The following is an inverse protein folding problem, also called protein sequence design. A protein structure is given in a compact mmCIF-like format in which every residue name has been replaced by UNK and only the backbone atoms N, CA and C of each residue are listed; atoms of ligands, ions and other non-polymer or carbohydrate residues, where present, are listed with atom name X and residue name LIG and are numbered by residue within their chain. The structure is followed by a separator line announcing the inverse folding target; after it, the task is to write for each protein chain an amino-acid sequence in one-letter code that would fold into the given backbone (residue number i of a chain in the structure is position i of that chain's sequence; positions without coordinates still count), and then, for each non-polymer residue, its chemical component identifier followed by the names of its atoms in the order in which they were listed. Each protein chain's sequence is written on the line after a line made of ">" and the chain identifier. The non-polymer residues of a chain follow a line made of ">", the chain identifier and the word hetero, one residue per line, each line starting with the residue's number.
data_IF_211240879127
#
_entry.id   IF_211240879127
#
_cell.length_a   1.000
_cell.length_b   1.000
_cell.length_c   1.000
_cell.angle_alpha   90.00
_cell.angle_beta   90.00
_cell.angle_gamma   90.00
#
_symmetry.space_group_name_H-M   'P 1'
#
loop_
_entity.id
_entity.type
_entity.pdbx_description
1 polymer ?
#
# COMPACT_ATOMS: atom_id res chain seq x y z
N UNK A 1 55.01 -2.04 23.90
CA UNK A 1 53.89 -1.68 24.63
C UNK A 1 52.32 -1.38 24.50
N UNK A 2 51.37 -2.02 24.14
CA UNK A 2 50.49 -2.31 23.72
C UNK A 2 49.48 -1.28 23.36
N UNK A 3 49.08 -0.48 22.26
CA UNK A 3 47.95 0.45 21.54
C UNK A 3 47.04 -0.55 21.41
N UNK A 4 45.93 -0.64 22.27
CA UNK A 4 44.61 -1.24 21.89
C UNK A 4 44.08 -0.10 21.09
N UNK A 5 43.31 -0.50 19.80
CA UNK A 5 42.43 0.20 18.77
C UNK A 5 40.82 -0.47 19.50
N UNK A 6 40.09 0.90 20.26
CA UNK A 6 38.88 0.42 20.42
C UNK A 6 38.01 0.06 19.19
N UNK A 7 37.23 -0.90 18.81
CA UNK A 7 36.14 -1.22 18.25
C UNK A 7 35.08 0.18 18.12
N UNK A 8 34.90 0.92 17.15
CA UNK A 8 33.72 1.46 17.09
C UNK A 8 32.62 0.88 16.80
N UNK A 9 31.55 1.37 18.16
CA UNK A 9 30.21 0.58 17.78
C UNK A 9 29.71 1.08 16.95
N UNK A 10 29.40 0.23 16.22
CA UNK A 10 28.07 -0.02 14.95
C UNK A 10 26.65 0.76 15.99
N UNK A 11 26.31 2.12 15.40
CA UNK A 11 25.21 2.78 16.00
C UNK A 11 24.17 1.82 15.18
N UNK A 12 23.41 1.04 16.94
CA UNK A 12 21.92 0.12 16.22
C UNK A 12 21.26 1.03 16.26
N UNK A 13 20.85 1.46 14.97
CA UNK A 13 19.59 2.33 14.77
C UNK A 13 18.27 1.35 15.61
N UNK A 14 17.84 2.28 16.50
CA UNK A 14 16.44 1.62 16.73
C UNK A 14 15.89 0.88 15.86
N UNK A 15 14.58 0.04 15.81
CA UNK A 15 13.87 -0.25 14.91
C UNK A 15 13.15 0.17 14.45
N UNK A 16 12.76 0.72 12.91
CA UNK A 16 12.05 1.53 13.03
C UNK A 16 10.60 0.58 12.19
N UNK A 17 10.17 0.59 13.78
CA UNK A 17 8.60 0.20 13.57
C UNK A 17 7.72 0.95 12.79
N UNK A 18 6.75 0.26 12.37
CA UNK A 18 5.19 0.82 12.21
C UNK A 18 5.14 1.80 12.97
N UNK A 19 4.36 3.00 12.10
CA UNK A 19 4.16 3.97 13.33
C UNK A 19 3.24 3.32 14.21
N UNK A 20 2.97 3.68 15.51
CA UNK A 20 1.85 3.59 16.17
C UNK A 20 0.43 4.12 15.71
N UNK A 21 0.78 5.50 15.61
CA UNK A 21 -0.29 6.19 15.16
C UNK A 21 -0.35 6.62 13.65
N UNK A 22 -1.24 6.55 13.08
CA UNK A 22 -1.25 6.98 11.18
C UNK A 22 -0.93 8.47 11.10
N UNK A 23 -1.24 9.28 12.04
CA UNK A 23 -0.62 10.51 11.78
C UNK A 23 0.95 11.11 11.91
N UNK A 24 1.40 9.74 12.37
CA UNK A 24 2.97 9.91 12.68
C UNK A 24 3.36 9.73 10.99
N UNK A 25 2.82 8.89 10.45
CA UNK A 25 3.13 8.00 9.44
C UNK A 25 3.12 9.02 8.04
N UNK A 26 1.92 10.07 8.33
CA UNK A 26 1.57 11.06 7.35
C UNK A 26 2.33 12.37 7.75
N UNK A 27 2.58 12.32 8.09
CA UNK A 27 3.23 13.76 8.96
C UNK A 27 4.55 14.44 8.09
N UNK A 28 4.40 15.94 7.46
CA UNK A 28 5.29 16.51 6.54
C UNK A 28 5.91 17.42 7.01
N UNK A 29 6.90 17.87 6.92
CA UNK A 29 7.62 19.33 7.15
C UNK A 29 7.37 20.14 6.20
N UNK A 30 6.96 21.46 5.82
CA UNK A 30 7.00 22.79 5.51
C UNK A 30 8.45 22.91 5.12
N UNK A 31 8.68 23.16 4.10
CA UNK A 31 10.36 24.18 3.59
C UNK A 31 9.90 25.09 3.02
N UNK A 32 9.03 25.54 2.27
CA UNK A 32 8.59 26.37 1.27
C UNK A 32 7.21 26.30 0.81
N UNK A 33 6.57 27.30 0.10
CA UNK A 33 5.23 27.55 -0.83
C UNK A 33 5.81 26.09 -1.46
N UNK A 34 4.52 25.23 -1.47
CA UNK A 34 4.59 23.67 -2.51
C UNK A 34 6.01 23.01 -2.41
N UNK A 35 6.52 23.13 -1.44
CA UNK A 35 7.92 22.18 -1.02
C UNK A 35 7.76 21.57 0.62
N UNK A 36 8.03 20.13 0.65
CA UNK A 36 7.03 19.62 1.76
C UNK A 36 8.86 18.87 2.18
N UNK A 37 8.94 17.93 2.98
CA UNK A 37 10.18 16.82 3.38
C UNK A 37 9.15 15.62 4.28
N UNK A 38 9.50 14.86 4.42
CA UNK A 38 9.04 13.42 4.91
C UNK A 38 9.70 13.92 6.61
N UNK A 39 8.98 13.56 7.57
CA UNK A 39 9.73 13.18 8.58
C UNK A 39 9.91 11.76 9.45
N UNK A 40 9.49 11.09 9.14
CA UNK A 40 9.71 9.74 9.24
C UNK A 40 9.66 8.71 7.94
N UNK A 41 9.75 7.86 8.17
CA UNK A 41 9.53 6.65 6.81
C UNK A 41 9.79 5.21 7.27
N UNK A 42 8.77 4.21 6.76
CA UNK A 42 8.44 2.77 7.02
C UNK A 42 9.02 1.97 6.60
N UNK A 43 10.44 1.22 6.33
CA UNK A 43 11.17 0.31 5.73
C UNK A 43 10.37 -0.95 6.28
N UNK A 44 9.16 -1.99 5.63
CA UNK A 44 8.57 -3.11 5.98
C UNK A 44 9.60 -4.37 6.09
N UNK A 45 10.05 -4.85 6.93
CA UNK A 45 10.85 -6.29 7.44
C UNK A 45 10.88 -7.47 5.74
N UNK A 46 12.13 -7.09 5.64
CA UNK A 46 12.64 -7.92 4.29
C UNK A 46 11.76 -7.17 3.08
N UNK A 47 11.00 -5.85 3.11
CA UNK A 47 10.96 -5.04 1.66
C UNK A 47 12.16 -4.68 1.26
N UNK A 48 12.20 -4.07 0.04
CA UNK A 48 13.55 -3.71 -0.48
C UNK A 48 13.74 -2.24 -0.69
N UNK A 49 12.33 -1.56 -0.55
CA UNK A 49 12.49 0.28 0.38
C UNK A 49 11.32 0.26 0.68
N UNK A 50 10.91 1.60 0.93
CA UNK A 50 9.91 2.23 2.12
C UNK A 50 8.45 1.81 1.12
N UNK A 51 7.33 1.67 2.22
CA UNK A 51 6.22 0.90 1.90
C UNK A 51 5.47 2.09 1.39
N UNK A 52 5.08 1.54 -0.20
CA UNK A 52 4.26 2.38 -1.21
C UNK A 52 3.52 3.11 -0.53
N UNK A 53 1.97 2.57 0.28
CA UNK A 53 0.83 3.46 0.74
C UNK A 53 1.61 4.84 1.70
N UNK A 54 2.67 4.87 2.32
CA UNK A 54 3.13 5.60 2.69
C UNK A 54 3.82 6.92 2.25
N UNK A 55 4.28 6.84 0.82
CA UNK A 55 4.67 7.59 0.15
C UNK A 55 3.83 8.12 -0.79
N UNK A 56 2.53 7.56 -0.83
CA UNK A 56 1.15 7.71 -1.73
C UNK A 56 0.54 8.65 -0.94
N UNK A 57 0.64 8.17 0.61
CA UNK A 57 -0.53 9.35 1.18
C UNK A 57 0.42 10.48 1.54
N UNK A 58 1.80 10.29 2.11
CA UNK A 58 2.77 11.91 1.74
C UNK A 58 2.04 12.00 0.68
N UNK A 59 2.62 11.89 -0.53
CA UNK A 59 2.28 12.77 -1.76
C UNK A 59 0.71 13.43 -1.45
N UNK A 60 -0.37 12.81 -1.25
CA UNK A 60 -1.66 12.98 -1.26
C UNK A 60 -1.78 14.23 -0.37
N UNK A 61 -1.02 13.95 1.02
CA UNK A 61 -1.22 15.33 2.19
C UNK A 61 -0.17 16.63 1.88
N UNK A 62 0.79 16.99 0.62
CA UNK A 62 1.74 17.36 0.36
C UNK A 62 0.61 18.28 -1.22
N UNK A 63 -0.21 17.56 -1.89
CA UNK A 63 -0.79 18.01 -2.98
C UNK A 63 -2.28 18.68 -2.35
N UNK A 64 -2.88 17.84 -1.03
CA UNK A 64 -4.00 18.71 -0.42
C UNK A 64 -3.72 19.79 0.62
N UNK A 65 -2.47 20.03 0.79
CA UNK A 65 -1.94 21.29 1.57
C UNK A 65 -1.35 22.44 0.77
N UNK A 66 -1.75 21.72 -0.95
CA UNK A 66 -1.52 23.11 -1.63
C UNK A 66 -2.61 23.49 -2.09
N UNK A 67 -3.71 22.97 -2.06
CA UNK A 67 -5.29 23.48 -2.22
C UNK A 67 -6.00 24.03 -1.45
N UNK A 68 -7.28 24.99 -1.67
CA UNK A 68 -8.60 24.91 -0.28
C UNK A 68 -8.70 24.08 -0.07
N UNK A 69 -9.24 23.57 0.81
CA UNK A 69 -10.03 22.53 2.20
C UNK A 69 -11.19 21.87 1.62
N UNK A 70 -12.13 22.99 0.07
CA UNK A 70 -13.65 23.06 -0.99
C UNK A 70 -13.35 21.65 -1.43
N UNK A 71 -12.26 21.31 -1.88
CA UNK A 71 -11.78 20.69 -3.05
C UNK A 71 -11.35 19.20 -2.80
N UNK A 72 -12.27 17.88 -3.71
CA UNK A 72 -11.72 16.43 -3.18
C UNK A 72 -10.62 16.16 -4.24
N UNK A 73 -10.39 14.59 -3.82
CA UNK A 73 -9.25 14.03 -4.48
C UNK A 73 -9.25 12.70 -5.34
N UNK A 74 -8.02 12.76 -6.87
CA UNK A 74 -8.09 11.72 -7.74
C UNK A 74 -6.70 11.70 -7.79
N UNK A 75 -5.83 10.36 -7.56
CA UNK A 75 -4.91 10.18 -8.01
C UNK A 75 -4.23 9.11 -9.07
N UNK A 76 -2.72 8.68 -9.29
CA UNK A 76 -2.13 8.12 -10.87
C UNK A 76 -0.68 8.55 -10.31
N UNK A 77 0.40 7.20 -9.96
CA UNK A 77 1.66 6.97 -9.59
C UNK A 77 2.61 6.37 -10.40
N UNK A 78 3.85 6.14 -10.06
CA UNK A 78 5.06 5.97 -10.77
C UNK A 78 6.26 5.03 -9.36
N UNK A 79 6.53 4.23 -8.93
CA UNK A 79 8.33 3.87 -8.59
C UNK A 79 8.23 4.18 -7.46
N UNK A 80 9.78 3.66 -6.74
CA UNK A 80 10.09 3.35 -5.36
C UNK A 80 11.25 3.94 -4.63
N UNK A 81 11.15 4.39 -3.42
CA UNK A 81 11.75 4.96 -2.22
C UNK A 81 13.06 4.48 -1.44
N UNK A 82 14.01 5.08 -0.87
CA UNK A 82 14.86 4.71 0.19
C UNK A 82 14.24 5.36 1.32
N UNK A 83 14.32 4.37 2.33
CA UNK A 83 13.98 4.81 4.28
C UNK A 83 15.09 5.77 4.62
N UNK A 84 16.21 5.24 4.34
CA UNK A 84 17.35 5.77 4.73
C UNK A 84 18.21 7.41 4.91
N UNK A 85 17.08 8.18 4.51
CA UNK A 85 16.68 9.67 3.27
C UNK A 85 15.34 10.46 3.44
N UNK A 86 15.13 11.43 4.19
CA UNK A 86 14.24 11.68 3.71
C UNK A 86 13.68 12.20 2.34
N UNK A 87 12.44 12.14 1.97
CA UNK A 87 11.92 12.63 0.66
C UNK A 87 11.62 14.05 0.74
N UNK A 88 11.79 14.56 -0.09
CA UNK A 88 11.42 16.07 -0.76
C UNK A 88 10.15 16.08 -1.65
N UNK A 89 8.88 16.39 -1.28
CA UNK A 89 7.95 16.45 -2.25
C UNK A 89 7.70 17.88 -2.66
N UNK A 90 7.63 18.18 -4.41
CA UNK A 90 7.48 19.52 -5.11
C UNK A 90 6.25 19.00 -5.14
N UNK A 91 5.33 20.05 -5.28
CA UNK A 91 3.80 20.48 -5.46
C UNK A 91 4.21 21.05 -7.09
N UNK A 92 3.30 21.03 -8.27
CA UNK A 92 3.21 21.72 -9.23
C UNK A 92 1.80 22.43 -9.52
N UNK A 93 1.38 23.27 -9.36
CA UNK A 93 0.02 23.72 -9.94
C UNK A 93 -0.28 23.70 -11.19
N UNK A 94 -0.71 22.47 -12.31
CA UNK A 94 -1.03 22.23 -13.79
C UNK A 94 -2.03 23.27 -13.64
N UNK A 95 -3.45 22.90 -12.89
CA UNK A 95 -4.72 23.88 -13.51
C UNK A 95 -5.19 24.18 -12.22
N UNK A 96 -5.86 25.29 -12.81
CA UNK A 96 -6.63 26.12 -11.25
C UNK A 96 -7.99 26.29 -12.14
N UNK A 97 -8.93 25.23 -12.32
CA UNK A 97 -10.47 25.54 -13.12
C UNK A 97 -11.41 26.28 -11.96
N UNK A 98 -12.38 26.30 -12.58
CA UNK A 98 -13.54 26.36 -11.79
C UNK A 98 -14.46 25.37 -10.90
N UNK A 99 -14.21 24.72 -11.20
CA UNK A 99 -14.86 23.07 -10.72
C UNK A 99 -13.51 21.90 -10.62
N UNK A 100 -12.64 22.17 -10.89
CA UNK A 100 -11.37 21.44 -10.81
C UNK A 100 -9.76 21.90 -10.65
N UNK A 101 -9.19 21.56 -9.95
CA UNK A 101 -7.97 22.09 -9.86
C UNK A 101 -6.99 20.63 -10.34
N UNK A 102 -5.79 20.36 -11.21
CA UNK A 102 -4.98 19.71 -11.18
C UNK A 102 -3.39 19.80 -10.14
N UNK A 103 -3.14 19.05 -10.00
CA UNK A 103 -1.47 19.08 -9.11
C UNK A 103 -0.70 17.52 -10.25
N UNK A 104 0.77 18.16 -10.12
CA UNK A 104 1.83 16.89 -9.99
C UNK A 104 2.35 17.00 -8.79
N UNK A 105 2.69 16.36 -8.44
CA UNK A 105 3.71 15.96 -6.81
C UNK A 105 5.26 15.29 -7.67
N UNK A 106 5.94 15.95 -7.51
CA UNK A 106 7.36 14.99 -7.47
C UNK A 106 7.69 14.97 -6.39
N UNK A 107 7.84 13.31 -5.72
CA UNK A 107 8.78 13.06 -4.72
C UNK A 107 10.70 12.96 -5.21
N UNK A 108 11.37 13.70 -4.37
CA UNK A 108 12.67 13.44 -4.66
C UNK A 108 13.62 13.02 -3.38
N UNK A 109 14.29 12.27 -4.01
CA UNK A 109 15.80 11.64 -3.14
C UNK A 109 17.04 12.17 -3.84
N UNK A 110 18.10 12.66 -2.94
CA UNK A 110 19.14 12.37 -4.17
C UNK A 110 19.22 12.82 -5.51
N UNK A 111 18.45 14.66 -5.52
CA UNK A 111 18.15 15.42 -6.76
C UNK A 111 17.43 14.24 -7.97
N UNK A 112 17.32 12.89 -7.29
CA UNK A 112 16.07 12.16 -8.50
C UNK A 112 14.99 11.79 -8.28
N UNK A 113 13.66 12.16 -9.28
CA UNK A 113 12.69 11.51 -9.14
C UNK A 113 12.75 10.05 -8.70
N UNK A 114 12.24 10.01 -7.32
CA UNK A 114 11.56 8.10 -6.55
C UNK A 114 10.11 8.49 -7.01
N UNK A 115 9.45 8.87 -7.05
CA UNK A 115 7.81 9.16 -7.43
C UNK A 115 7.42 10.20 -7.72
N UNK A 116 6.02 9.99 -8.70
CA UNK A 116 5.45 10.97 -8.78
C UNK A 116 4.28 10.82 -9.16
N UNK A 117 3.40 11.83 -8.72
CA UNK A 117 1.82 11.33 -8.78
C UNK A 117 0.94 12.67 -9.31
N UNK A 118 0.49 12.41 -10.10
CA UNK A 118 -0.80 13.73 -10.29
C UNK A 118 -2.06 13.35 -10.07
N UNK A 119 -2.81 14.33 -9.69
CA UNK A 119 -4.00 14.31 -8.80
C UNK A 119 -4.95 15.58 -9.30
N UNK A 120 -6.27 15.31 -9.23
CA UNK A 120 -7.47 16.04 -9.51
C UNK A 120 -7.94 16.33 -8.64
N UNK A 121 -8.37 18.10 -8.19
CA UNK A 121 -9.46 18.00 -7.28
C UNK A 121 -10.70 18.70 -7.87
N UNK A 122 -11.97 18.47 -7.00
CA UNK A 122 -13.17 18.67 -7.68
C UNK A 122 -14.06 19.63 -6.75
N UNK A 123 -14.92 20.89 -6.87
CA UNK A 123 -15.85 20.97 -5.95
C UNK A 123 -16.67 20.24 -5.92
N UNK A 124 -17.25 20.01 -4.67
CA UNK A 124 -18.46 18.66 -4.04
C UNK A 124 -19.79 19.31 -4.93
N UNK A 125 -20.44 18.05 -6.08
CA UNK A 125 -21.43 18.37 -6.64
C UNK A 125 -22.96 17.07 -5.77
N UNK A 126 -23.08 17.71 -4.54
CA UNK A 126 -23.76 16.25 -4.18
C UNK A 126 -25.12 15.95 -4.71
N UNK A 127 -25.67 17.16 -5.92
CA UNK A 127 -26.91 17.05 -6.34
C UNK A 127 -26.96 15.50 -7.69
N UNK A 128 -26.13 15.67 -7.91
CA UNK A 128 -25.65 14.50 -9.29
C UNK A 128 -25.83 13.50 -9.01
N UNK A 129 -26.78 12.84 -9.45
CA UNK A 129 -27.07 11.36 -9.60
C UNK A 129 -25.60 10.63 -8.97
N UNK A 130 -25.86 9.63 -8.10
CA UNK A 130 -24.99 8.39 -7.71
C UNK A 130 -25.55 7.00 -7.88
N UNK A 131 -24.54 6.24 -8.61
CA UNK A 131 -24.11 4.60 -8.18
C UNK A 131 -22.97 4.22 -8.08
N UNK A 132 -23.35 3.02 -6.93
CA UNK A 132 -22.29 1.97 -6.78
C UNK A 132 -22.36 0.66 -7.50
N UNK A 133 -21.58 -0.03 -7.24
CA UNK A 133 -21.74 -1.45 -7.08
C UNK A 133 -22.09 -1.63 -5.64
N UNK A 134 -22.70 -2.87 -5.11
CA UNK A 134 -23.06 -3.12 -3.90
C UNK A 134 -22.34 -4.21 -3.40
N UNK A 135 -21.90 -3.76 -2.20
CA UNK A 135 -21.01 -4.82 -1.47
C UNK A 135 -21.20 -5.78 -1.43
N UNK A 136 -20.55 -6.77 -1.58
CA UNK A 136 -20.66 -8.54 -1.41
C UNK A 136 -21.12 -9.01 -0.11
N UNK A 137 -21.64 -9.93 0.06
CA UNK A 137 -22.16 -10.65 1.07
C UNK A 137 -21.24 -11.01 2.09
N UNK A 138 -20.56 -10.53 2.89
CA UNK A 138 -19.47 -11.31 3.70
C UNK A 138 -19.49 -11.02 5.52
N UNK A 139 -18.83 -11.74 5.82
CA UNK A 139 -18.93 -12.06 7.71
C UNK A 139 -18.68 -10.74 8.02
N UNK A 140 -19.23 -10.31 8.81
CA UNK A 140 -19.06 -8.79 9.86
C UNK A 140 -17.90 -8.54 10.40
N UNK A 141 -17.01 -7.45 10.61
CA UNK A 141 -15.64 -7.71 11.15
C UNK A 141 -15.69 -8.66 12.83
N UNK A 142 -16.75 -8.23 13.53
CA UNK A 142 -17.06 -8.97 14.88
C UNK A 142 -16.83 -10.40 14.71
N UNK A 143 -17.21 -10.79 13.83
CA UNK A 143 -17.11 -12.34 12.87
C UNK A 143 -15.47 -13.10 12.26
N UNK A 144 -14.78 -11.83 12.13
CA UNK A 144 -13.58 -12.22 11.45
C UNK A 144 -12.67 -11.91 12.74
N UNK A 145 -11.08 -12.93 12.43
CA UNK A 145 -10.02 -12.45 13.77
C UNK A 145 -9.48 -12.12 12.87
N UNK A 146 -8.22 -11.51 13.56
CA UNK A 146 -7.38 -10.18 13.30
C UNK A 146 -6.23 -11.18 12.48
N UNK A 147 -5.39 -10.83 11.34
CA UNK A 147 -4.61 -10.86 10.72
C UNK A 147 -3.07 -12.02 11.58
N UNK A 148 -2.97 -10.93 12.92
CA UNK A 148 -1.94 -11.35 13.75
C UNK A 148 -2.18 -12.62 14.14
N UNK A 149 -3.47 -13.35 14.80
CA UNK A 149 -3.90 -14.47 15.03
C UNK A 149 -3.56 -15.68 14.27
N UNK A 150 -3.57 -14.97 13.07
CA UNK A 150 -3.45 -16.01 11.87
C UNK A 150 -2.13 -16.38 11.92
N UNK A 151 -0.69 -15.36 12.16
CA UNK A 151 0.63 -15.59 11.96
C UNK A 151 0.73 -16.07 13.14
N UNK A 152 0.11 -15.87 14.65
CA UNK A 152 0.62 -17.06 15.86
C UNK A 152 0.55 -18.31 15.90
N UNK A 153 -1.00 -18.84 14.90
CA UNK A 153 -1.27 -20.21 14.78
C UNK A 153 -0.22 -20.86 13.62
N UNK A 154 0.81 -20.23 12.78
CA UNK A 154 1.31 -20.34 12.17
C UNK A 154 2.68 -21.22 13.06
N UNK A 155 3.08 -19.88 13.69
CA UNK A 155 4.24 -19.80 14.60
C UNK A 155 4.13 -20.88 15.15
N UNK A 156 2.87 -21.22 16.08
CA UNK A 156 2.69 -22.35 17.49
C UNK A 156 2.62 -23.82 16.43
N UNK A 157 2.43 -24.10 15.19
CA UNK A 157 2.73 -25.34 14.36
C UNK A 157 3.76 -26.23 14.29
N UNK A 158 3.93 -27.21 15.37
CA UNK A 158 5.08 -28.28 15.15
C UNK A 158 5.42 -28.17 13.73
N UNK A 159 7.00 -28.80 13.48
CA UNK A 159 7.04 -29.03 12.39
C UNK A 159 7.55 -28.09 11.13
N UNK A 160 7.06 -26.84 11.62
CA UNK A 160 7.65 -25.57 10.50
C UNK A 160 8.89 -25.13 10.68
N UNK A 161 9.32 -25.45 9.49
CA UNK A 161 11.07 -25.11 9.55
C UNK A 161 11.19 -23.68 10.27
N UNK A 162 12.75 -23.18 10.94
CA UNK A 162 12.92 -22.00 11.67
C UNK A 162 13.16 -20.38 10.81
N UNK A 163 13.47 -20.93 9.36
CA UNK A 163 13.27 -19.92 8.70
C UNK A 163 11.88 -18.86 8.49
N UNK A 164 11.01 -20.22 8.39
CA UNK A 164 9.71 -19.51 8.16
C UNK A 164 8.91 -19.09 9.46
N UNK A 165 9.38 -19.81 10.50
CA UNK A 165 9.11 -19.30 11.80
C UNK A 165 9.67 -17.67 11.83
N UNK A 166 10.98 -17.28 11.59
CA UNK A 166 11.79 -16.04 11.70
C UNK A 166 10.36 -15.07 10.73
N UNK A 167 10.18 -15.15 9.34
CA UNK A 167 9.64 -14.86 8.78
C UNK A 167 8.07 -13.94 9.35
N UNK A 168 7.40 -15.40 9.90
CA UNK A 168 6.68 -15.22 10.51
C UNK A 168 6.79 -13.86 11.89
N UNK A 169 7.53 -14.47 12.23
CA UNK A 169 7.74 -13.83 13.80
C UNK A 169 8.12 -11.95 13.17
N UNK A 170 8.65 -11.64 12.11
CA UNK A 170 8.43 -10.41 11.68
C UNK A 170 7.62 -9.93 11.37
N UNK A 171 6.67 -10.59 10.97
CA UNK A 171 5.33 -9.92 10.03
C UNK A 171 4.28 -9.71 11.23
N UNK A 172 4.17 -10.77 12.43
CA UNK A 172 3.35 -10.47 13.40
C UNK A 172 4.11 -9.30 14.62
N UNK A 173 5.19 -8.73 13.94
CA UNK A 173 5.55 -7.41 15.00
C UNK A 173 5.43 -6.06 14.32
N UNK A 174 5.53 -6.70 12.86
CA UNK A 174 5.00 -5.56 11.78
C UNK A 174 3.62 -5.11 11.83
N UNK A 175 2.95 -6.42 11.70
CA UNK A 175 1.72 -6.12 12.05
C UNK A 175 1.07 -5.42 12.98
N UNK A 176 1.36 -5.96 14.77
CA UNK A 176 1.14 -5.54 15.76
C UNK A 176 1.49 -4.20 16.11
N UNK A 177 2.62 -3.61 15.33
CA UNK A 177 2.99 -2.06 14.84
C UNK A 177 2.75 -1.42 14.57
N UNK A 178 1.44 -1.86 13.51
CA UNK A 178 1.26 -1.06 12.13
C UNK A 178 -0.31 -0.22 12.98
N UNK A 179 -0.24 1.00 12.49
CA UNK A 179 -1.54 1.97 12.32
C UNK A 179 -2.88 1.55 11.82
N UNK A 180 -2.95 0.31 10.50
CA UNK A 180 -4.05 -0.01 10.62
C UNK A 180 -4.11 -1.98 10.90
N UNK A 181 -5.75 -1.85 11.80
CA UNK A 181 -5.91 -3.48 12.00
C UNK A 181 -6.43 -3.98 10.69
N UNK A 182 -6.35 -5.25 10.63
CA UNK A 182 -6.70 -6.11 9.30
C UNK A 182 -7.42 -7.25 9.77
N UNK A 183 -8.63 -7.57 9.37
CA UNK A 183 -9.01 -9.18 9.35
C UNK A 183 -9.77 -9.59 8.01
N UNK A 184 -8.80 -10.32 7.83
CA UNK A 184 -9.12 -11.17 6.42
C UNK A 184 -10.11 -12.12 6.55
N UNK A 185 -10.93 -11.78 5.56
CA UNK A 185 -11.97 -12.44 5.03
C UNK A 185 -11.89 -13.75 4.42
N UNK A 186 -12.72 -14.94 4.50
CA UNK A 186 -12.56 -16.13 3.73
C UNK A 186 -12.09 -15.62 2.29
N UNK A 187 -11.37 -16.32 1.54
CA UNK A 187 -11.60 -16.38 -0.20
C UNK A 187 -12.94 -16.49 -0.82
N UNK A 188 -13.45 -15.35 -1.71
CA UNK A 188 -14.31 -15.71 -2.81
C UNK A 188 -13.50 -16.08 -3.95
N UNK A 189 -14.27 -17.43 -4.08
CA UNK A 189 -14.00 -17.85 -5.27
C UNK A 189 -15.30 -18.68 -6.43
N UNK A 190 -16.62 -17.58 -5.67
CA UNK A 190 -18.12 -17.89 -6.25
C UNK A 190 -17.94 -17.80 -7.76
N UNK A 191 -17.41 -16.84 -8.71
CA UNK A 191 -17.26 -16.93 -9.53
C UNK A 191 -16.00 -18.28 -10.27
N UNK A 192 -16.18 -18.62 -11.65
CA UNK A 192 -14.92 -19.00 -12.08
C UNK A 192 -13.76 -18.08 -12.47
N UNK A 193 -12.71 -18.79 -11.79
CA UNK A 193 -11.49 -17.82 -12.50
C UNK A 193 -11.44 -16.91 -12.08
N UNK A 194 -12.06 -16.43 -11.14
CA UNK A 194 -12.38 -15.27 -10.19
C UNK A 194 -11.52 -15.56 -8.61
N UNK A 195 -10.88 -14.93 -7.98
CA UNK A 195 -10.13 -14.76 -6.82
C UNK A 195 -10.86 -13.78 -6.09
N UNK A 196 -11.90 -13.44 -5.25
CA UNK A 196 -11.72 -12.32 -4.13
C UNK A 196 -10.62 -12.20 -3.18
N UNK A 197 -10.09 -11.12 -2.78
CA UNK A 197 -9.60 -11.12 -1.73
C UNK A 197 -10.07 -10.06 -0.59
N UNK A 198 -11.18 -10.67 0.14
CA UNK A 198 -11.57 -9.88 1.02
C UNK A 198 -11.02 -9.46 2.23
N UNK A 199 -10.81 -7.52 3.14
CA UNK A 199 -9.81 -7.30 4.43
C UNK A 199 -10.83 -6.62 4.82
N UNK A 200 -11.82 -6.33 6.36
CA UNK A 200 -12.20 -5.36 7.25
C UNK A 200 -10.49 -4.32 7.32
N UNK A 201 -10.49 -3.58 7.15
CA UNK A 201 -9.27 -2.66 7.25
C UNK A 201 -10.02 -1.31 8.47
N UNK A 202 -9.44 -0.98 9.15
CA UNK A 202 -9.12 0.09 10.18
C UNK A 202 -8.08 0.76 11.10
N UNK A 203 -8.11 2.30 10.65
CA UNK A 203 -7.06 3.26 11.21
C UNK A 203 -7.17 2.83 12.43
N UNK A 204 -6.31 2.33 13.63
CA UNK A 204 -5.90 2.56 14.90
C UNK A 204 -6.47 3.34 15.77
N UNK A 205 -6.66 3.73 16.61
CA UNK A 205 -6.73 4.79 17.75
C UNK A 205 -6.43 6.03 17.03
N UNK A 206 -7.51 6.79 16.21
CA UNK A 206 -7.64 8.18 15.64
C UNK A 206 -8.55 8.91 16.33
N UNK A 207 -8.31 9.95 16.15
CA UNK A 207 -9.15 11.23 16.56
C UNK A 207 -10.19 11.22 15.25
N UNK A 208 -11.49 11.79 15.10
CA UNK A 208 -12.37 11.96 14.04
C UNK A 208 -11.53 13.00 13.52
N UNK A 209 -11.02 12.81 11.61
CA UNK A 209 -10.80 13.42 11.24
C UNK A 209 -11.90 13.81 10.35
N UNK A 210 -11.42 15.31 9.38
CA UNK A 210 -12.02 15.82 8.65
C UNK A 210 -11.44 15.01 6.89
N UNK A 211 -12.86 15.09 6.09
CA UNK A 211 -12.56 14.56 4.42
C UNK A 211 -11.40 14.14 4.21
N UNK A 212 -10.60 15.29 3.71
CA UNK A 212 -9.44 15.19 3.40
C UNK A 212 -8.34 14.29 3.74
N UNK A 213 -8.20 14.12 5.21
CA UNK A 213 -7.51 13.97 5.67
C UNK A 213 -7.58 11.96 6.40
N UNK A 214 -8.92 12.24 6.27
CA UNK A 214 -9.78 10.52 5.92
C UNK A 214 -8.92 10.16 4.15
N UNK A 215 -9.25 10.62 3.29
CA UNK A 215 -8.54 10.08 2.15
C UNK A 215 -6.91 10.27 2.19
N UNK A 216 -6.27 11.05 2.99
CA UNK A 216 -4.96 10.52 3.11
C UNK A 216 -4.60 8.79 3.64
N UNK A 217 -5.46 8.68 4.85
CA UNK A 217 -5.56 7.55 5.81
C UNK A 217 -5.68 6.48 4.75
N UNK A 218 -6.99 6.86 3.80
CA UNK A 218 -7.53 5.72 2.74
C UNK A 218 -6.39 5.30 1.95
N UNK A 219 -5.43 6.03 1.05
CA UNK A 219 -4.06 6.30 0.18
C UNK A 219 -3.33 5.16 1.20
N UNK A 220 -3.38 5.39 2.49
CA UNK A 220 -2.07 3.94 3.46
C UNK A 220 -2.26 2.80 3.18
N UNK A 221 -3.96 2.99 3.39
CA UNK A 221 -4.43 1.40 3.80
C UNK A 221 -4.87 0.14 2.15
N UNK A 222 -4.85 1.40 1.41
CA UNK A 222 -5.20 1.39 -0.28
C UNK A 222 -4.21 0.26 -1.18
N UNK A 223 -3.08 0.54 -0.45
CA UNK A 223 -1.84 -0.33 -0.95
C UNK A 223 -1.63 -1.56 0.18
N UNK A 224 -2.50 -2.08 1.37
CA UNK A 224 -1.95 -3.17 1.88
C UNK A 224 -2.52 -3.63 1.01
N UNK A 225 -2.29 -5.52 1.09
CA UNK A 225 -2.27 -6.64 0.42
C UNK A 225 -2.83 -6.36 -1.22
N UNK A 226 -2.77 -5.17 -1.55
CA UNK A 226 -3.61 -5.56 -2.52
C UNK A 226 -3.41 -6.25 -3.96
N UNK A 227 -1.91 -6.01 -3.84
CA UNK A 227 -0.76 -7.13 -5.34
C UNK A 227 -1.02 -8.57 -4.58
N UNK A 228 -1.02 -8.99 -3.74
CA UNK A 228 -1.56 -10.32 -3.28
C UNK A 228 -2.11 -10.63 -4.23
N UNK A 229 -3.81 -10.38 -4.34
CA UNK A 229 -4.50 -10.57 -5.56
C UNK A 229 -4.15 -11.30 -6.75
N UNK A 230 -2.73 -10.42 -7.43
CA UNK A 230 -2.36 -10.99 -8.62
C UNK A 230 -1.70 -12.38 -8.17
N UNK A 231 -0.75 -12.55 -7.48
CA UNK A 231 -0.21 -13.42 -6.87
C UNK A 231 -0.82 -14.55 -6.75
N UNK A 232 -2.00 -14.63 -5.32
CA UNK A 232 -2.79 -15.69 -5.07
C UNK A 232 -3.48 -16.05 -6.88
N UNK A 233 -4.00 -15.09 -7.72
CA UNK A 233 -4.80 -15.73 -8.47
C UNK A 233 -3.63 -16.76 -9.62
N UNK A 234 -2.79 -16.29 -9.50
CA UNK A 234 -1.30 -17.23 -10.35
C UNK A 234 -1.02 -18.21 -9.74
N UNK A 235 -1.24 -18.71 -8.59
CA UNK A 235 -1.14 -19.67 -7.40
C UNK A 235 0.01 -19.78 -6.98
N UNK A 236 0.86 -18.51 -6.98
CA UNK A 236 1.96 -18.45 -6.36
C UNK A 236 1.88 -18.28 -5.15
N UNK A 237 2.61 -19.06 -4.58
CA UNK A 237 3.38 -18.92 -2.86
C UNK A 237 4.58 -18.43 -2.88
N UNK A 238 4.34 -17.75 -0.92
CA UNK A 238 5.06 -16.83 -0.61
C UNK A 238 6.22 -17.95 -0.53
N UNK A 239 6.60 -19.02 -0.08
CA UNK A 239 7.24 -20.22 0.37
C UNK A 239 7.05 -21.19 -0.43
N UNK A 240 6.65 -21.10 -1.85
CA UNK A 240 6.44 -22.07 -2.34
C UNK A 240 7.72 -22.28 -3.60
N UNK A 241 8.49 -23.30 -3.98
CA UNK A 241 9.42 -23.85 -5.27
C UNK A 241 9.28 -23.73 -6.27
N UNK A 242 9.96 -23.21 -6.94
CA UNK A 242 10.22 -22.84 -8.39
C UNK A 242 9.12 -22.80 -9.19
N UNK A 243 8.64 -23.00 -10.00
CA UNK A 243 7.62 -22.02 -10.70
C UNK A 243 6.19 -21.77 -9.88
N UNK A 244 6.37 -22.66 -8.49
CA UNK A 244 4.95 -22.47 -7.71
C UNK A 244 5.92 -21.33 -6.35
N UNK A 245 6.51 -21.02 -6.32
CA UNK A 245 7.52 -19.63 -5.63
C UNK A 245 7.24 -18.27 -6.05
N UNK A 246 6.85 -17.31 -5.53
CA UNK A 246 7.05 -15.60 -5.61
C UNK A 246 8.06 -15.51 -5.79
N UNK A 247 9.20 -15.00 -6.93
CA UNK A 247 10.22 -14.63 -7.02
C UNK A 247 10.00 -13.02 -6.71
N UNK A 248 9.51 -12.22 -7.24
CA UNK A 248 9.47 -10.78 -7.08
C UNK A 248 8.24 -10.49 -7.22
N UNK A 249 7.56 -9.48 -6.17
CA UNK A 249 6.39 -8.33 -6.67
C UNK A 249 6.55 -7.27 -5.91
N UNK A 250 6.57 -6.22 -6.73
CA UNK A 250 6.63 -4.87 -6.48
C UNK A 250 5.37 -3.68 -7.20
N UNK A 251 5.11 -3.12 -6.98
CA UNK A 251 4.26 -2.21 -7.37
C UNK A 251 4.99 -1.27 -8.61
N UNK A 252 4.28 -1.31 -9.69
CA UNK A 252 4.72 -0.26 -11.01
C UNK A 252 4.08 1.05 -10.37
N UNK A 253 2.73 1.26 -10.54
CA UNK A 253 1.96 2.09 -10.78
C UNK A 253 0.23 2.11 -9.67
N UNK A 254 -0.13 2.37 -8.87
CA UNK A 254 -1.49 2.71 -8.62
C UNK A 254 -2.38 3.83 -8.47
N UNK A 255 -3.47 3.34 -8.50
CA UNK A 255 -4.48 5.27 -8.73
C UNK A 255 -5.75 4.69 -8.02
N UNK A 256 -6.33 5.98 -7.19
CA UNK A 256 -7.53 5.88 -6.67
C UNK A 256 -8.64 6.90 -6.91
N UNK A 257 -9.49 6.51 -7.11
CA UNK A 257 -11.29 7.66 -7.70
C UNK A 257 -11.58 7.28 -6.65
N UNK A 258 -11.60 8.67 -5.53
CA UNK A 258 -12.66 8.48 -4.62
C UNK A 258 -14.10 8.89 -5.04
N UNK A 259 -15.25 8.35 -4.80
CA UNK A 259 -16.59 8.62 -4.82
C UNK A 259 -17.65 9.39 -4.03
N UNK A 260 -17.15 9.01 -2.30
CA UNK A 260 -17.65 9.71 -1.76
C UNK A 260 -17.07 10.09 -0.75
N UNK A 261 -17.14 10.68 0.16
CA UNK A 261 -16.13 12.12 1.84
C UNK A 261 -16.96 11.73 2.44
N UNK A 262 -17.78 11.05 3.18
CA UNK A 262 -18.61 10.88 4.05
C UNK A 262 -18.40 9.20 4.58
N UNK A 263 -17.14 9.09 5.15
CA UNK A 263 -16.49 7.79 5.90
C UNK A 263 -15.42 7.97 6.79
N UNK A 264 -15.32 7.11 7.39
CA UNK A 264 -14.08 7.12 8.43
C UNK A 264 -13.59 6.38 8.69
N UNK A 265 -11.97 5.99 8.28
CA UNK A 265 -11.25 4.93 8.67
C UNK A 265 -10.82 4.45 10.03
N UNK A 266 -11.24 5.41 11.33
CA UNK A 266 -11.56 4.78 12.39
C UNK A 266 -12.69 3.81 12.43
N UNK A 267 -13.79 3.57 11.39
CA UNK A 267 -14.53 2.44 11.49
C UNK A 267 -14.02 1.43 10.45
N UNK A 268 -14.56 0.21 10.95
CA UNK A 268 -14.18 -0.61 9.55
C UNK A 268 -14.54 -0.43 7.77
N UNK A 269 -13.39 -0.36 7.10
CA UNK A 269 -13.99 -0.46 5.45
C UNK A 269 -13.54 -1.80 4.86
N UNK A 270 -14.50 -2.41 4.29
CA UNK A 270 -14.61 -3.15 3.75
C UNK A 270 -13.80 -3.38 1.92
N UNK A 271 -12.25 -3.61 2.34
CA UNK A 271 -11.53 -3.83 1.14
C UNK A 271 -11.46 -5.19 0.23
N UNK A 272 -12.28 -5.23 -1.39
CA UNK A 272 -12.24 -5.85 -1.78
C UNK A 272 -11.52 -6.35 -2.77
N UNK A 273 -10.75 -7.02 -3.38
CA UNK A 273 -9.87 -6.98 -4.10
C UNK A 273 -9.90 -7.99 -5.51
N UNK A 274 -8.98 -8.17 -6.52
CA UNK A 274 -9.38 -9.08 -7.40
C UNK A 274 -8.15 -8.32 -8.49
N UNK A 275 -7.68 -9.73 -9.15
CA UNK A 275 -6.95 -9.53 -10.37
C UNK A 275 -7.47 -10.18 -11.81
N UNK A 276 -7.79 -8.88 -12.55
CA UNK A 276 -8.64 -9.82 -13.72
C UNK A 276 -7.87 -10.22 -14.75
N UNK A 277 -6.43 -9.94 -14.30
CA UNK A 277 -5.02 -10.32 -15.40
C UNK A 277 -3.95 -9.76 -14.88
N UNK A 278 -3.47 -11.60 -15.02
CA UNK A 278 -1.43 -11.29 -14.64
C UNK A 278 -1.42 -12.23 -15.88
N UNK A 279 0.08 -12.07 -16.36
CA UNK A 279 0.58 -12.55 -16.98
C UNK A 279 2.36 -11.83 -17.83
N UNK A 280 3.02 -12.66 -18.17
CA UNK A 280 4.27 -11.83 -18.95
C UNK A 280 4.99 -11.14 -17.77
N UNK A 281 4.87 -11.66 -16.53
CA UNK A 281 5.61 -10.91 -15.33
C UNK A 281 4.75 -9.70 -13.84
N UNK A 282 3.89 -9.76 -14.86
CA UNK A 282 3.08 -8.43 -14.29
C UNK A 282 1.31 -9.13 -14.01
N UNK A 283 0.91 -8.58 -12.89
CA UNK A 283 -0.66 -8.40 -12.61
C UNK A 283 -0.91 -7.49 -12.41
N UNK A 284 -2.19 -7.36 -13.41
CA UNK A 284 -3.53 -5.74 -12.55
C UNK A 284 -4.22 -6.04 -11.32
N UNK A 285 -4.36 -5.52 -10.80
CA UNK A 285 -5.56 -5.93 -9.36
C UNK A 285 -6.40 -4.39 -9.85
N UNK A 286 -7.32 -4.82 -9.27
CA UNK A 286 -8.32 -3.95 -8.95
C UNK A 286 -9.33 -3.66 -7.62
N UNK A 287 -9.44 -2.79 -6.74
CA UNK A 287 -9.94 -2.77 -5.36
C UNK A 287 -11.00 -2.03 -5.49
N UNK A 288 -11.85 -2.11 -4.23
CA UNK A 288 -13.48 -1.61 -4.02
C UNK A 288 -13.33 -1.07 -2.28
N UNK A 289 -13.39 -0.07 -1.87
CA UNK A 289 -13.60 -0.05 -0.78
C UNK A 289 -15.05 0.06 -0.15
N UNK A 290 -16.19 -0.43 0.89
CA UNK A 290 -16.78 0.05 1.27
C UNK A 290 -16.92 0.46 2.52
N UNK A 291 -17.48 1.41 3.21
CA UNK A 291 -18.00 1.86 4.41
C UNK A 291 -18.61 0.18 5.06
N UNK A 292 -18.63 -0.06 6.55
CA UNK A 292 -19.52 -1.10 7.37
C UNK A 292 -20.86 -1.08 6.64
N UNK A 293 -21.71 -0.41 6.42
CA UNK A 293 -22.89 -0.13 6.03
C UNK A 293 -23.12 -0.15 4.28
N UNK A 294 -22.06 -0.50 3.46
CA UNK A 294 -22.05 -1.46 2.23
C UNK A 294 -21.67 0.41 0.92
N UNK A 295 -21.80 1.40 1.47
CA UNK A 295 -21.43 2.46 0.35
C UNK A 295 -19.89 2.48 -0.06
N UNK A 296 -19.67 2.26 -1.49
CA UNK A 296 -18.72 2.47 -1.90
C UNK A 296 -18.16 3.85 -1.79
N UNK A 297 -17.24 4.02 -1.41
CA UNK A 297 -16.64 5.26 -1.21
C UNK A 297 -15.24 5.23 -2.12
N UNK A 298 -14.50 4.24 -2.64
CA UNK A 298 -13.44 4.73 -3.57
C UNK A 298 -12.79 3.09 -3.99
N UNK A 299 -12.38 3.38 -5.38
CA UNK A 299 -11.96 2.35 -6.24
C UNK A 299 -10.61 2.66 -6.79
N UNK A 300 -9.98 1.92 -6.79
CA UNK A 300 -8.49 1.39 -7.52
C UNK A 300 -8.14 0.63 -7.73
N UNK A 301 -6.70 0.82 -8.77
CA UNK A 301 -6.52 0.25 -9.75
C UNK A 301 -4.87 0.04 -8.98
N UNK A 302 -3.94 -1.41 -9.87
CA UNK A 302 -2.45 -1.53 -9.73
C UNK A 302 -2.43 -2.44 -10.44
N UNK A 303 -1.11 -1.73 -11.13
CA UNK A 303 -0.52 -2.78 -12.13
C UNK A 303 0.98 -2.79 -11.42
N UNK A 304 1.39 -4.24 -11.22
CA UNK A 304 2.62 -4.55 -10.08
C UNK A 304 3.30 -6.11 -11.01
N UNK A 305 4.53 -5.86 -11.28
CA UNK A 305 5.22 -6.93 -11.19
C UNK A 305 5.61 -7.87 -10.22
N UNK A 306 4.73 -9.27 -11.14
CA UNK A 306 4.42 -10.08 -10.59
C UNK A 306 5.35 -11.48 -11.01
N UNK A 307 6.22 -12.04 -10.95
CA UNK A 307 6.84 -13.34 -10.55
C UNK A 307 7.24 -14.35 -10.19
N UNK A 308 6.84 -15.37 -10.81
CA UNK A 308 7.42 -16.60 -10.55
C UNK A 308 8.73 -17.10 -10.34
N UNK A 309 9.78 -18.19 -9.62
CA UNK A 309 10.80 -18.32 -9.20
C UNK A 309 11.06 -19.35 -10.81
N UNK A 310 11.22 -18.78 -12.29
CA UNK A 310 11.24 -19.73 -13.01
C UNK A 310 13.10 -18.58 -13.81
N UNK A 311 13.66 -20.16 -14.16
CA UNK A 311 14.01 -19.40 -15.86
C UNK A 311 13.79 -19.33 -16.67
N UNK A 312 13.76 -18.18 -18.05
CA UNK A 312 13.18 -18.86 -18.91
C UNK A 312 14.19 -20.01 -19.38
N UNK A 313 14.01 -20.01 -20.91
CA UNK A 313 14.15 -21.61 -21.32
C UNK A 313 15.95 -20.97 -21.65
N UNK A 314 17.33 -21.37 -21.44
CA UNK A 314 18.15 -21.27 -22.04
C UNK A 314 17.84 -21.31 -23.89
N UNK A 315 18.12 -20.24 -23.72
CA UNK A 315 18.42 -19.60 -25.79
C UNK A 315 19.64 -21.02 -25.73
N UNK A 316 19.49 -21.51 -26.92
CA UNK A 316 20.45 -22.87 -27.47
C UNK A 316 21.83 -21.95 -27.84
N UNK A 317 22.31 -21.75 -26.76
CA UNK A 317 23.77 -20.60 -27.38
C UNK A 317 24.82 -21.70 -27.75
N UNK A 318 25.02 -21.60 -28.95
CA UNK A 318 25.89 -22.79 -30.00
C UNK A 318 25.23 -24.08 -30.28
N UNK A 319 24.54 -23.88 -31.03
CA UNK A 319 23.85 -25.23 -32.12
C UNK A 319 24.32 -24.80 -33.57
N UNK A 320 24.92 -23.60 -33.55
CA UNK A 320 25.79 -23.30 -34.85
C UNK A 320 26.94 -23.79 -34.55
N UNK A 321 27.55 -24.16 -34.38
CA UNK A 321 28.81 -25.06 -34.48
C UNK A 321 29.26 -24.59 -36.31
N UNK A 322 29.86 -23.33 -36.60
CA UNK A 322 30.53 -23.18 -37.42
C UNK A 322 30.97 -24.52 -37.99
#
# INVERSE_FOLDING_TARGET
>A
MASTSTPTARSESAPQYAHEQIATALELERLDIDLFRSKTLWHPSRARGVFGGQVISQAIVAATNSVDPEYGLHCYFLASASASKPIVYFVDRLRDGRSYLTRAVKALQNGRVVFMMMCSFQKPEPWQPSRGWRMPSVPPPEACRFEEERYEEVMAREGIHPKVKGVYNDWLNDRRGSPIAIKPVEKDMSLPNSLRLCYWMQARNIPEYDAPFQKCILGYLSDLHLLSAATQALGLQRFGKGPKATAMTTTIDHSICFYDDNFDCGDWLLYVMASPAAGNGRGIVYGQLYTRQGKLVAITTQEGVVRADIRGPEEEAEKAKL
#
